data_IF_387670097921
#
_entry.id   IF_387670097921
#
_cell.length_a   1.000
_cell.length_b   1.000
_cell.length_c   1.000
_cell.angle_alpha   90.00
_cell.angle_beta   90.00
_cell.angle_gamma   90.00
#
_symmetry.space_group_name_H-M   'P 1'
#
loop_
_entity.id
_entity.type
_entity.pdbx_description
1 polymer ?
#
# COMPACT_ATOMS: atom_id res chain seq x y z
N UNK A 1 29.97 -4.25 -28.87
CA UNK A 1 28.68 -4.98 -28.34
C UNK A 1 28.86 -5.34 -26.80
N UNK A 2 27.88 -4.81 -26.48
CA UNK A 2 27.31 -5.22 -25.47
C UNK A 2 25.92 -6.32 -24.76
N UNK A 3 26.56 -7.05 -24.00
CA UNK A 3 25.06 -8.28 -23.98
C UNK A 3 24.70 -7.88 -22.20
N UNK A 4 23.67 -7.40 -21.94
CA UNK A 4 23.53 -7.58 -20.25
C UNK A 4 22.20 -8.98 -20.19
N UNK A 5 22.46 -9.71 -19.27
CA UNK A 5 21.96 -10.38 -18.87
C UNK A 5 21.34 -10.35 -17.55
N UNK A 6 19.65 -10.27 -17.19
CA UNK A 6 19.52 -10.47 -15.82
C UNK A 6 18.74 -11.63 -15.92
N UNK A 7 19.17 -12.81 -15.03
CA UNK A 7 19.02 -14.07 -14.46
C UNK A 7 17.67 -13.59 -13.02
N UNK A 8 16.73 -13.81 -12.58
CA UNK A 8 15.98 -13.95 -11.90
C UNK A 8 15.65 -12.30 -11.65
N UNK A 9 15.09 -11.77 -12.94
CA UNK A 9 15.00 -10.39 -12.80
C UNK A 9 14.09 -9.37 -11.98
N UNK A 10 12.92 -10.23 -11.27
CA UNK A 10 12.42 -9.47 -10.52
C UNK A 10 12.52 -9.50 -9.32
N UNK A 11 13.57 -10.31 -8.76
CA UNK A 11 13.98 -9.76 -7.40
C UNK A 11 15.57 -9.09 -7.66
N UNK A 12 15.41 -8.45 -8.35
CA UNK A 12 16.82 -7.39 -9.02
C UNK A 12 16.47 -6.03 -8.82
N UNK A 13 17.10 -5.47 -7.32
CA UNK A 13 16.54 -4.19 -7.10
C UNK A 13 16.64 -2.94 -8.31
N UNK A 14 15.68 -1.76 -7.85
CA UNK A 14 15.43 -0.86 -9.26
C UNK A 14 17.16 -0.09 -9.38
N UNK A 15 17.76 0.07 -7.80
CA UNK A 15 19.26 0.65 -7.97
C UNK A 15 20.05 -0.20 -8.89
N UNK A 16 20.12 -1.56 -9.10
CA UNK A 16 21.08 -2.00 -10.04
C UNK A 16 20.30 -1.79 -11.25
N UNK A 17 19.50 -2.19 -11.70
CA UNK A 17 18.96 -1.69 -13.46
C UNK A 17 19.59 -0.36 -13.73
N UNK A 18 19.14 0.66 -12.52
CA UNK A 18 19.59 2.39 -12.97
C UNK A 18 20.98 2.74 -13.32
N UNK A 19 21.87 1.73 -12.42
CA UNK A 19 23.08 1.83 -12.64
C UNK A 19 23.49 1.49 -14.07
N UNK A 20 23.09 -0.34 -13.94
CA UNK A 20 23.05 -0.62 -15.38
C UNK A 20 22.56 0.01 -16.56
N UNK A 21 21.70 0.93 -16.39
CA UNK A 21 21.44 1.93 -17.67
C UNK A 21 22.17 2.54 -17.99
N UNK A 22 22.32 3.48 -17.18
CA UNK A 22 23.80 4.16 -17.10
C UNK A 22 24.84 3.75 -17.63
N UNK A 23 25.49 2.44 -17.68
CA UNK A 23 26.92 1.56 -17.95
C UNK A 23 26.44 1.67 -19.91
N UNK A 24 25.21 1.44 -20.51
CA UNK A 24 25.25 1.34 -21.61
C UNK A 24 25.05 2.50 -22.21
N UNK A 25 25.09 3.46 -22.39
CA UNK A 25 25.15 4.67 -23.14
C UNK A 25 26.13 5.05 -24.32
N UNK A 26 27.13 4.33 -24.46
CA UNK A 26 28.05 4.38 -25.36
C UNK A 26 27.77 4.86 -26.60
N UNK A 27 28.02 5.62 -27.13
CA UNK A 27 27.35 5.81 -28.80
C UNK A 27 28.18 4.90 -29.97
N UNK A 28 27.46 4.41 -30.70
CA UNK A 28 27.92 3.16 -31.47
C UNK A 28 27.92 1.87 -30.64
N UNK A 29 27.85 1.66 -29.80
CA UNK A 29 27.51 0.05 -29.19
C UNK A 29 26.23 -0.76 -29.50
N UNK A 30 26.29 -1.79 -30.16
CA UNK A 30 24.88 -2.29 -29.92
C UNK A 30 24.67 -3.04 -28.52
N UNK A 31 23.97 -2.66 -28.42
CA UNK A 31 23.80 -3.25 -26.82
C UNK A 31 22.41 -4.34 -26.91
N UNK A 32 22.15 -5.32 -26.23
CA UNK A 32 21.06 -6.46 -26.25
C UNK A 32 21.11 -6.29 -24.68
N UNK A 33 19.63 -6.46 -23.97
CA UNK A 33 18.96 -6.78 -22.55
C UNK A 33 18.64 -7.91 -22.65
N UNK A 34 18.91 -9.20 -22.37
CA UNK A 34 17.84 -10.26 -22.05
C UNK A 34 17.85 -10.20 -20.69
N UNK A 35 16.18 -10.31 -19.82
CA UNK A 35 16.00 -10.05 -19.05
C UNK A 35 14.66 -11.20 -18.44
N UNK A 36 14.87 -12.12 -17.57
CA UNK A 36 13.96 -13.35 -17.43
C UNK A 36 14.27 -13.56 -15.74
N UNK A 37 12.79 -14.65 -15.33
CA UNK A 37 12.17 -14.64 -14.40
C UNK A 37 11.19 -14.68 -13.90
N UNK A 38 10.27 -15.37 -12.95
CA UNK A 38 9.42 -15.65 -12.28
C UNK A 38 9.06 -14.12 -12.27
N UNK A 39 7.39 -13.50 -12.24
CA UNK A 39 6.89 -12.65 -12.35
C UNK A 39 6.80 -12.73 -10.40
N UNK A 40 7.44 -12.73 -9.86
CA UNK A 40 7.25 -12.36 -8.59
C UNK A 40 6.85 -11.40 -7.61
N UNK A 41 6.56 -10.25 -8.10
CA UNK A 41 6.29 -8.79 -8.05
C UNK A 41 5.51 -8.11 -8.81
N UNK A 42 4.55 -7.38 -8.68
CA UNK A 42 3.70 -6.54 -9.27
C UNK A 42 4.31 -5.34 -9.60
N UNK A 43 5.50 -5.07 -9.45
CA UNK A 43 6.36 -3.66 -8.79
C UNK A 43 7.40 -4.03 -9.48
N UNK A 44 8.13 -2.93 -10.24
CA UNK A 44 9.71 -2.48 -10.24
C UNK A 44 9.64 -2.59 -11.24
N UNK A 45 11.00 -2.75 -12.03
CA UNK A 45 11.45 -2.29 -12.96
C UNK A 45 10.85 -3.48 -14.29
N UNK A 46 10.89 -5.06 -13.33
CA UNK A 46 11.16 -6.10 -14.35
C UNK A 46 9.62 -5.62 -14.59
N UNK A 47 9.02 -5.37 -13.93
CA UNK A 47 7.30 -5.51 -13.95
C UNK A 47 6.68 -4.30 -15.33
N UNK A 48 7.85 -3.46 -14.73
CA UNK A 48 7.46 -2.08 -15.70
C UNK A 48 7.87 -2.62 -17.51
N UNK A 49 8.79 -3.25 -17.57
CA UNK A 49 9.38 -3.86 -18.97
C UNK A 49 7.97 -4.69 -19.68
N UNK A 50 7.11 -5.32 -18.57
CA UNK A 50 5.77 -6.14 -19.67
C UNK A 50 4.43 -4.91 -19.14
N UNK A 51 4.43 -3.55 -18.54
CA UNK A 51 3.73 -2.35 -18.48
C UNK A 51 3.71 -1.11 -18.93
N UNK A 52 4.28 -0.52 -17.85
CA UNK A 52 4.61 0.68 -18.75
C UNK A 52 5.47 0.91 -19.54
N UNK A 53 6.38 0.11 -19.64
CA UNK A 53 7.69 0.34 -20.24
C UNK A 53 7.61 -0.88 -21.62
N UNK A 54 6.27 -1.53 -21.66
CA UNK A 54 6.35 -2.60 -22.82
C UNK A 54 6.87 -2.28 -24.35
N UNK A 55 6.85 -0.87 -24.68
CA UNK A 55 7.17 -0.14 -25.67
C UNK A 55 8.40 -0.50 -26.30
N UNK A 56 9.09 -0.62 -25.49
CA UNK A 56 10.60 -0.53 -25.75
C UNK A 56 10.97 -1.80 -26.03
N UNK A 57 10.29 -3.20 -25.08
CA UNK A 57 10.60 -4.47 -24.89
C UNK A 57 10.31 -5.49 -25.77
N UNK A 58 10.87 -6.51 -26.25
CA UNK A 58 10.00 -7.72 -26.39
C UNK A 58 9.99 -8.65 -25.64
N UNK A 59 8.10 -8.72 -24.98
CA UNK A 59 8.10 -9.29 -24.20
C UNK A 59 7.53 -10.80 -24.33
N UNK A 60 8.13 -11.91 -23.42
CA UNK A 60 7.33 -12.90 -23.66
C UNK A 60 7.14 -13.63 -22.51
N UNK A 61 5.81 -14.13 -22.35
CA UNK A 61 4.66 -14.99 -21.20
C UNK A 61 4.88 -16.38 -21.84
N UNK A 62 5.21 -17.06 -20.40
CA UNK A 62 5.52 -18.77 -20.74
C UNK A 62 4.86 -19.30 -19.87
N UNK A 63 3.58 -19.93 -20.16
CA UNK A 63 3.36 -21.16 -19.38
C UNK A 63 3.77 -21.93 -19.22
N UNK A 64 4.40 -23.06 -18.29
CA UNK A 64 5.43 -23.93 -17.83
C UNK A 64 4.61 -24.88 -18.48
N UNK A 65 2.79 -24.95 -18.40
CA UNK A 65 2.68 -26.30 -18.96
C UNK A 65 2.68 -26.22 -20.35
N UNK A 66 3.17 -25.62 -20.89
CA UNK A 66 3.24 -25.71 -22.49
C UNK A 66 4.65 -26.18 -22.83
N UNK A 67 5.82 -26.08 -22.00
CA UNK A 67 7.16 -25.83 -22.20
C UNK A 67 7.49 -27.75 -21.86
N UNK A 68 8.48 -28.22 -22.90
CA UNK A 68 8.31 -29.52 -23.13
C UNK A 68 9.33 -30.21 -22.09
N UNK A 69 10.40 -29.41 -21.54
CA UNK A 69 11.07 -29.37 -20.27
C UNK A 69 10.68 -29.48 -18.92
N UNK A 70 9.53 -29.29 -19.07
CA UNK A 70 8.51 -28.56 -17.40
C UNK A 70 7.88 -30.51 -16.87
N UNK A 71 8.41 -30.47 -15.82
CA UNK A 71 7.44 -31.30 -14.61
C UNK A 71 5.80 -31.22 -14.54
N UNK A 72 5.89 -31.73 -16.09
CA UNK A 72 3.71 -31.68 -15.81
C UNK A 72 2.87 -32.22 -14.41
N UNK A 73 3.95 -33.60 -13.79
CA UNK A 73 3.16 -34.03 -13.01
C UNK A 73 3.12 -32.98 -11.43
N UNK A 74 4.07 -32.15 -11.61
CA UNK A 74 4.54 -31.46 -10.25
C UNK A 74 3.85 -30.05 -10.22
N UNK A 75 3.45 -29.69 -12.26
CA UNK A 75 2.59 -28.14 -12.35
C UNK A 75 1.03 -28.44 -11.78
N UNK A 76 0.88 -29.57 -12.48
CA UNK A 76 -1.00 -30.57 -11.90
C UNK A 76 -0.98 -30.43 -10.56
N UNK A 77 -0.03 -30.63 -9.85
CA UNK A 77 0.16 -30.93 -7.98
C UNK A 77 -0.22 -29.57 -7.77
N UNK A 78 0.65 -28.39 -8.25
CA UNK A 78 0.35 -27.35 -7.65
C UNK A 78 -0.85 -26.72 -7.67
N UNK A 79 -0.86 -26.71 -9.09
CA UNK A 79 -2.20 -26.39 -9.46
C UNK A 79 -3.95 -26.62 -8.40
N UNK A 80 -3.76 -27.71 -8.58
CA UNK A 80 -4.75 -28.43 -7.56
C UNK A 80 -4.83 -28.34 -6.00
N UNK A 81 -3.39 -28.14 -5.92
CA UNK A 81 -3.29 -27.47 -4.08
C UNK A 81 -3.57 -26.05 -4.18
N UNK A 82 -3.17 -25.21 -4.84
CA UNK A 82 -3.50 -24.00 -4.94
C UNK A 82 -4.20 -23.17 -5.14
N UNK A 83 -4.93 -23.83 -6.52
CA UNK A 83 -6.09 -23.05 -7.37
C UNK A 83 -5.31 -22.60 -8.34
N UNK A 84 -5.87 -22.62 -9.84
CA UNK A 84 -5.31 -21.89 -11.17
C UNK A 84 -5.72 -20.72 -11.10
N UNK A 85 -6.29 -19.66 -9.82
CA UNK A 85 -6.14 -18.10 -10.06
C UNK A 85 -5.10 -18.13 -8.99
N UNK A 86 -4.72 -19.03 -8.26
CA UNK A 86 -3.86 -18.05 -6.74
C UNK A 86 -2.84 -17.40 -7.45
N UNK A 87 -2.23 -16.71 -7.06
CA UNK A 87 -1.30 -15.78 -7.48
C UNK A 87 0.57 -16.43 -7.27
N UNK A 88 0.16 -17.78 -6.62
CA UNK A 88 1.78 -19.03 -6.58
C UNK A 88 1.45 -19.77 -8.08
N UNK A 89 0.14 -20.00 -8.03
CA UNK A 89 0.22 -20.83 -9.97
C UNK A 89 0.34 -19.59 -10.89
N UNK A 90 -0.29 -18.49 -10.78
CA UNK A 90 0.03 -17.02 -11.85
C UNK A 90 1.31 -17.36 -11.92
N UNK A 91 2.30 -16.99 -10.81
CA UNK A 91 3.74 -16.74 -11.04
C UNK A 91 4.80 -18.03 -11.07
N UNK A 92 4.22 -19.12 -10.83
CA UNK A 92 5.03 -20.18 -11.00
C UNK A 92 4.76 -21.37 -12.14
N UNK A 93 3.65 -21.28 -12.51
CA UNK A 93 3.32 -21.56 -13.15
C UNK A 93 2.65 -21.61 -14.88
N UNK A 94 1.95 -19.99 -14.67
CA UNK A 94 1.18 -19.83 -15.66
C UNK A 94 2.26 -18.34 -16.40
N UNK A 95 3.26 -18.07 -15.49
CA UNK A 95 4.40 -17.06 -15.93
C UNK A 95 3.86 -15.52 -15.80
N UNK A 96 2.32 -15.42 -15.18
CA UNK A 96 1.68 -13.89 -15.09
C UNK A 96 2.04 -13.31 -13.38
N UNK A 97 1.82 -12.18 -13.87
CA UNK A 97 2.46 -11.29 -12.22
C UNK A 97 1.33 -11.33 -11.16
N UNK A 98 1.74 -11.45 -9.94
CA UNK A 98 0.76 -11.75 -9.16
C UNK A 98 0.05 -10.70 -8.98
N UNK A 99 -1.59 -10.44 -8.85
CA UNK A 99 -2.33 -9.65 -7.99
C UNK A 99 -2.08 -9.10 -6.86
N UNK A 100 -1.68 -9.89 -5.99
CA UNK A 100 -1.09 -9.22 -4.65
C UNK A 100 0.76 -8.97 -4.49
N UNK A 101 1.14 -7.83 -3.72
CA UNK A 101 2.83 -8.40 -3.19
C UNK A 101 2.68 -9.87 -2.13
N UNK A 102 3.24 -10.90 -1.70
CA UNK A 102 3.57 -11.67 -1.15
C UNK A 102 2.88 -11.39 0.14
N UNK A 103 3.37 -9.70 0.75
CA UNK A 103 3.70 -9.34 1.76
C UNK A 103 1.91 -8.17 2.44
N UNK A 104 1.34 -8.36 1.08
CA UNK A 104 -0.20 -7.24 1.51
C UNK A 104 -1.22 -8.02 2.36
N UNK A 105 -1.18 -7.43 3.44
CA UNK A 105 -2.46 -7.42 4.17
C UNK A 105 -3.90 -7.67 4.02
N UNK A 106 -4.14 -6.44 2.80
CA UNK A 106 -5.19 -6.93 2.10
C UNK A 106 -4.83 -6.45 0.57
N UNK A 107 -5.56 -7.05 -0.67
CA UNK A 107 -5.36 -7.10 -2.11
C UNK A 107 -5.57 -5.83 -2.36
N UNK A 108 -5.40 -5.49 -3.48
CA UNK A 108 -5.35 -3.90 -3.89
C UNK A 108 -7.32 -4.27 -4.75
N UNK A 109 -7.30 -5.56 -5.36
CA UNK A 109 -9.21 -5.38 -6.37
C UNK A 109 -10.02 -5.37 -4.21
N UNK A 110 -9.64 -6.31 -3.09
CA UNK A 110 -10.72 -5.93 -1.70
C UNK A 110 -10.17 -4.15 -1.81
N UNK A 111 -9.18 -3.70 -1.68
CA UNK A 111 -8.97 -1.66 -1.48
C UNK A 111 -10.25 -1.44 -2.44
N UNK A 112 -9.92 -1.59 -3.56
CA UNK A 112 -10.93 -1.10 -4.83
C UNK A 112 -12.47 -1.36 -4.73
N UNK A 113 -12.60 -2.07 -4.01
CA UNK A 113 -14.12 -2.91 -4.16
C UNK A 113 -14.25 -2.09 -2.25
N UNK A 114 -14.03 -2.05 -1.50
CA UNK A 114 -13.96 -1.26 -0.40
C UNK A 114 -14.41 -0.08 -0.93
N UNK A 115 -13.78 0.59 -1.71
CA UNK A 115 -13.20 2.58 -1.98
C UNK A 115 -14.80 2.56 -3.03
N UNK A 116 -15.40 1.41 -4.00
CA UNK A 116 -16.64 1.64 -4.48
C UNK A 116 -17.61 1.40 -3.64
N UNK A 117 -17.57 1.12 -2.09
CA UNK A 117 -19.10 0.51 -1.31
C UNK A 117 -19.40 1.89 -1.29
N UNK A 118 -20.56 2.58 -1.27
CA UNK A 118 -21.26 3.55 -0.17
C UNK A 118 -22.22 3.33 0.48
N UNK A 119 -21.85 2.95 1.59
CA UNK A 119 -22.68 2.42 2.67
C UNK A 119 -24.10 3.42 2.80
N UNK A 120 -25.04 2.59 3.17
CA UNK A 120 -26.13 3.77 3.29
C UNK A 120 -26.46 4.62 4.69
N UNK A 121 -27.10 5.47 4.80
CA UNK A 121 -26.54 5.69 6.62
C UNK A 121 -27.27 5.46 7.68
N UNK A 122 -28.40 4.10 7.06
CA UNK A 122 -28.84 3.48 7.92
C UNK A 122 -28.14 2.26 8.75
N UNK A 123 -26.82 2.27 8.09
CA UNK A 123 -26.01 0.89 8.14
C UNK A 123 -24.87 1.25 9.30
N UNK A 124 -24.58 2.79 9.61
CA UNK A 124 -23.58 3.27 10.55
C UNK A 124 -23.95 4.57 11.20
N UNK A 125 -24.98 5.40 11.09
CA UNK A 125 -25.59 6.15 12.30
C UNK A 125 -26.08 5.93 13.31
N UNK A 126 -26.05 4.82 13.93
CA UNK A 126 -26.29 4.18 15.19
C UNK A 126 -24.93 4.39 15.61
N UNK A 127 -23.98 4.14 15.35
CA UNK A 127 -22.67 4.16 15.92
C UNK A 127 -22.20 5.42 16.34
N UNK A 128 -21.09 5.94 17.16
CA UNK A 128 -20.65 6.86 17.95
C UNK A 128 -19.53 7.76 16.61
N UNK A 129 -19.47 9.06 16.46
CA UNK A 129 -18.92 9.41 15.81
C UNK A 129 -17.56 9.38 16.30
N UNK A 130 -16.33 9.22 16.05
CA UNK A 130 -15.05 9.48 16.20
C UNK A 130 -13.89 9.97 15.19
N UNK A 131 -12.72 10.99 16.10
CA UNK A 131 -12.07 11.99 14.82
C UNK A 131 -10.75 10.91 15.14
N UNK A 132 -9.84 10.29 14.33
CA UNK A 132 -8.58 9.96 13.94
C UNK A 132 -8.09 11.01 13.59
N UNK A 133 -6.74 11.34 14.29
CA UNK A 133 -5.73 12.42 13.82
C UNK A 133 -4.25 11.82 13.79
N UNK A 134 -3.76 11.75 12.42
CA UNK A 134 -2.20 11.46 11.96
C UNK A 134 -1.47 12.73 11.93
N UNK A 135 -0.61 12.73 12.86
CA UNK A 135 0.29 14.26 13.02
C UNK A 135 1.14 14.01 11.87
N UNK A 136 1.97 14.66 11.12
CA UNK A 136 2.81 14.52 10.35
C UNK A 136 4.00 16.10 11.16
N UNK A 137 5.18 16.09 11.14
CA UNK A 137 6.45 16.89 11.41
C UNK A 137 7.27 17.12 10.11
N UNK A 138 7.52 16.18 9.17
CA UNK A 138 9.02 16.43 8.89
C UNK A 138 8.28 15.70 7.40
N UNK A 139 9.31 16.00 6.09
CA UNK A 139 9.07 15.70 4.88
C UNK A 139 8.45 16.03 4.19
N UNK A 140 7.77 15.33 3.23
CA UNK A 140 6.43 15.19 2.11
C UNK A 140 4.77 14.60 3.01
N UNK A 141 5.37 14.48 4.20
CA UNK A 141 4.14 14.05 4.69
C UNK A 141 3.06 15.01 4.88
N UNK A 142 1.96 14.99 4.89
CA UNK A 142 0.51 15.24 5.33
C UNK A 142 0.06 14.93 6.95
N UNK A 143 -0.55 16.09 7.49
CA UNK A 143 -1.15 15.54 8.85
C UNK A 143 -2.69 15.45 8.00
N UNK A 144 -3.10 14.47 8.34
CA UNK A 144 -4.60 13.87 8.35
C UNK A 144 -5.40 13.58 9.21
N UNK A 145 -6.77 14.33 8.91
CA UNK A 145 -7.97 14.26 10.41
C UNK A 145 -8.79 13.32 9.09
N UNK A 146 -9.48 12.56 9.89
CA UNK A 146 -10.46 11.97 9.38
C UNK A 146 -11.78 10.97 10.32
N UNK A 147 -12.79 11.62 10.23
CA UNK A 147 -13.78 11.06 10.49
C UNK A 147 -14.48 9.51 10.25
N UNK A 148 -14.98 8.97 11.58
CA UNK A 148 -15.60 7.70 11.40
C UNK A 148 -16.66 7.47 11.98
N UNK A 149 -17.82 6.92 11.62
CA UNK A 149 -18.77 6.34 12.32
C UNK A 149 -19.38 5.19 11.58
N UNK A 150 -19.42 4.04 12.36
CA UNK A 150 -19.35 2.63 12.40
C UNK A 150 -18.22 1.97 11.07
N UNK A 151 -18.74 1.81 9.92
CA UNK A 151 -18.32 1.38 8.62
C UNK A 151 -18.04 2.51 7.38
N UNK A 152 -18.69 3.35 7.96
CA UNK A 152 -18.27 4.96 7.43
C UNK A 152 -16.72 5.85 7.74
N UNK A 153 -16.10 6.23 6.59
CA UNK A 153 -15.06 7.07 7.24
C UNK A 153 -15.07 8.04 6.04
N UNK A 154 -14.35 9.35 6.28
CA UNK A 154 -14.41 10.21 5.29
C UNK A 154 -13.42 11.33 6.05
N UNK A 155 -12.02 11.79 5.42
CA UNK A 155 -11.31 12.37 5.24
C UNK A 155 -11.77 13.73 5.19
N UNK A 156 -11.89 14.69 6.47
CA UNK A 156 -12.03 15.92 6.64
C UNK A 156 -11.01 16.46 6.21
N UNK A 157 -9.84 16.13 6.63
CA UNK A 157 -8.92 17.45 6.12
C UNK A 157 -7.34 16.72 5.89
N UNK A 158 -6.84 17.09 5.29
CA UNK A 158 -5.37 16.69 4.70
C UNK A 158 -4.68 18.10 4.92
N UNK A 159 -3.31 18.59 5.72
CA UNK A 159 -2.89 19.86 5.85
C UNK A 159 -1.35 19.57 5.43
N UNK A 160 -0.69 20.33 4.42
CA UNK A 160 0.51 20.09 4.64
C UNK A 160 1.53 20.55 5.89
N UNK A 161 2.56 19.90 6.30
CA UNK A 161 3.24 20.01 8.05
C UNK A 161 2.90 21.40 8.38
N UNK A 162 2.43 21.33 9.30
CA UNK A 162 2.14 22.49 10.72
C UNK A 162 2.64 22.38 11.79
N UNK A 163 3.84 23.03 11.95
CA UNK A 163 4.47 23.39 13.54
C UNK A 163 3.72 23.71 14.36
N UNK A 164 2.29 23.99 13.90
CA UNK A 164 1.68 25.09 14.67
C UNK A 164 0.42 24.03 15.64
N UNK A 165 0.92 23.13 16.67
CA UNK A 165 -0.02 22.38 17.44
C UNK A 165 -1.71 23.03 17.83
N UNK A 166 -1.38 24.22 18.29
CA UNK A 166 -2.67 25.44 19.11
C UNK A 166 -3.41 25.48 17.39
N UNK A 167 -2.80 25.63 16.68
CA UNK A 167 -4.19 25.83 15.49
C UNK A 167 -4.65 24.59 14.93
N UNK A 168 -3.36 23.52 15.07
CA UNK A 168 -4.38 21.87 14.78
C UNK A 168 -4.97 21.29 15.62
N UNK A 169 -5.01 22.04 17.05
CA UNK A 169 -5.97 21.59 18.15
C UNK A 169 -7.35 21.86 18.04
N UNK A 170 -7.05 23.73 17.63
CA UNK A 170 -8.68 24.38 16.88
C UNK A 170 -9.35 23.46 16.36
N UNK A 171 -8.74 23.42 15.35
CA UNK A 171 -9.21 22.58 13.73
C UNK A 171 -9.89 21.34 14.25
N UNK A 172 -9.34 20.79 14.85
CA UNK A 172 -10.02 19.26 15.48
C UNK A 172 -11.05 19.81 16.47
N UNK A 173 -10.95 20.73 17.36
CA UNK A 173 -11.78 21.16 18.17
C UNK A 173 -13.34 21.25 17.60
N UNK A 174 -12.89 21.90 16.31
CA UNK A 174 -13.79 22.56 15.68
C UNK A 174 -14.81 21.82 14.75
N UNK A 175 -14.13 20.57 14.05
CA UNK A 175 -14.89 19.39 13.71
C UNK A 175 -15.44 18.57 14.43
N UNK A 176 -14.49 18.32 15.66
CA UNK A 176 -15.14 17.52 16.73
C UNK A 176 -16.68 18.09 17.30
N UNK A 177 -16.41 19.69 17.53
CA UNK A 177 -18.33 19.99 17.93
C UNK A 177 -19.02 19.86 16.66
N UNK A 178 -18.65 20.00 15.17
CA UNK A 178 -19.57 20.42 13.95
C UNK A 178 -20.02 18.74 13.90
N UNK A 179 -19.60 17.84 14.20
CA UNK A 179 -19.70 16.22 14.10
C UNK A 179 -20.23 15.61 15.23
N UNK A 180 -20.16 16.32 16.35
CA UNK A 180 -20.48 15.71 17.48
C UNK A 180 -20.15 14.48 17.73
N UNK A 181 -18.52 14.45 17.54
CA UNK A 181 -17.77 13.28 17.68
C UNK A 181 -17.20 13.10 19.03
N UNK A 182 -17.69 11.90 19.80
CA UNK A 182 -17.62 11.36 21.00
C UNK A 182 -16.05 11.04 21.90
N UNK A 183 -15.32 11.14 20.70
CA UNK A 183 -13.81 10.99 21.15
C UNK A 183 -12.95 11.07 19.71
N UNK A 184 -11.91 11.64 20.08
CA UNK A 184 -10.61 12.35 19.09
C UNK A 184 -9.19 11.44 19.83
N UNK A 185 -8.65 10.25 18.46
CA UNK A 185 -7.97 9.56 18.64
C UNK A 185 -6.98 10.46 17.83
N UNK A 186 -5.44 10.70 18.79
CA UNK A 186 -4.42 11.54 18.03
C UNK A 186 -3.37 10.26 18.29
N UNK A 187 -2.16 10.35 17.10
CA UNK A 187 -1.48 9.18 17.19
C UNK A 187 -0.53 9.93 17.92
N UNK A 188 0.71 9.02 19.04
CA UNK A 188 1.36 9.68 19.68
C UNK A 188 2.52 10.71 19.31
N UNK A 189 2.92 9.56 18.32
CA UNK A 189 4.59 10.23 18.16
C UNK A 189 4.84 11.60 17.55
N UNK A 190 3.96 12.46 16.67
CA UNK A 190 4.19 14.02 16.70
C UNK A 190 2.62 14.72 17.48
N UNK A 191 2.02 13.57 17.83
CA UNK A 191 0.44 14.42 18.20
C UNK A 191 0.54 14.90 20.12
N UNK A 192 1.43 14.55 20.20
CA UNK A 192 1.24 15.14 21.77
C UNK A 192 1.01 16.27 22.69
N UNK A 193 1.87 17.83 21.78
CA UNK A 193 1.67 18.75 21.77
C UNK A 193 0.24 19.27 21.10
N UNK A 194 -0.32 18.64 20.10
CA UNK A 194 -1.90 18.60 19.71
C UNK A 194 -2.57 18.32 21.09
N UNK A 195 -2.30 17.26 21.24
CA UNK A 195 -3.22 16.77 22.53
C UNK A 195 -3.31 17.65 23.78
N UNK A 196 -1.70 18.14 24.42
CA UNK A 196 -2.10 18.88 25.23
C UNK A 196 -2.35 20.23 24.96
N UNK A 197 -2.97 20.83 23.99
CA UNK A 197 -3.71 21.98 23.70
C UNK A 197 -4.57 22.02 23.91
N UNK A 198 -5.24 20.50 22.78
CA UNK A 198 -6.79 19.87 23.34
C UNK A 198 -7.13 20.21 24.30
N UNK A 199 -6.25 19.80 25.73
CA UNK A 199 -6.48 18.92 27.17
C UNK A 199 -6.60 20.82 27.49
N UNK A 200 -5.81 21.62 27.09
CA UNK A 200 -5.99 23.04 27.43
C UNK A 200 -7.10 23.86 27.31
N UNK A 201 -7.74 23.18 26.04
CA UNK A 201 -9.22 23.88 25.48
C UNK A 201 -10.33 23.53 26.59
N UNK A 202 -10.03 22.29 27.33
CA UNK A 202 -10.73 21.37 28.28
C UNK A 202 -11.58 20.07 27.35
N UNK A 203 -10.85 19.26 26.43
CA UNK A 203 -11.24 18.07 25.55
C UNK A 203 -10.80 17.15 26.16
N UNK A 204 -11.66 16.65 27.23
CA UNK A 204 -11.42 15.49 28.27
C UNK A 204 -11.10 14.16 27.09
N UNK A 205 -12.23 14.17 26.18
CA UNK A 205 -12.60 12.91 25.56
C UNK A 205 -11.50 12.28 24.23
N UNK A 206 -10.13 13.71 24.61
CA UNK A 206 -9.28 12.99 23.20
C UNK A 206 -8.38 12.19 24.18
N UNK A 207 -7.92 11.11 23.11
CA UNK A 207 -6.81 10.09 23.90
C UNK A 207 -5.51 10.33 22.53
N UNK A 208 -3.99 9.94 23.06
CA UNK A 208 -3.40 9.75 22.86
C UNK A 208 -2.91 8.09 22.63
N UNK A 209 -3.02 7.72 20.93
CA UNK A 209 -2.76 6.21 20.86
C UNK A 209 -1.50 5.74 20.70
N UNK A 210 -0.82 5.28 21.20
CA UNK A 210 0.06 4.57 20.84
C UNK A 210 0.69 3.03 19.68
N UNK A 211 1.19 3.32 18.44
CA UNK A 211 1.57 2.57 17.46
C UNK A 211 2.41 1.51 17.43
N UNK A 212 1.64 0.36 17.50
CA UNK A 212 2.07 -1.21 17.99
C UNK A 212 1.94 -1.38 19.72
N UNK A 213 1.05 -0.60 20.22
CA UNK A 213 0.95 -0.59 21.72
C UNK A 213 -0.45 -2.26 21.94
N UNK A 214 -0.41 -3.01 22.91
CA UNK A 214 -1.35 -4.16 22.91
C UNK A 214 -2.29 -3.15 23.06
N UNK A 215 -3.40 -3.77 22.44
CA UNK A 215 -5.06 -3.91 22.61
C UNK A 215 -5.58 -3.80 23.86
N UNK A 216 -6.06 -2.67 24.40
CA UNK A 216 -6.80 -2.84 25.61
C UNK A 216 -8.12 -4.51 25.53
N UNK A 217 -7.80 -5.53 26.21
CA UNK A 217 -8.70 -6.83 26.15
C UNK A 217 -10.40 -6.44 26.17
N UNK A 218 -10.72 -5.38 27.25
CA UNK A 218 -12.28 -5.03 27.13
C UNK A 218 -12.78 -4.57 26.04
N UNK A 219 -11.65 -3.58 24.88
CA UNK A 219 -12.73 -2.58 23.95
C UNK A 219 -13.21 -3.73 22.71
N UNK A 220 -12.88 -5.02 23.09
CA UNK A 220 -13.24 -6.00 21.76
C UNK A 220 -14.09 -6.98 22.23
N UNK A 221 -14.57 -6.80 23.12
CA UNK A 221 -16.26 -7.77 23.02
C UNK A 221 -17.12 -7.73 22.38
#
# INVERSE_FOLDING_TARGET
>A
RILVIFDEASAILDEIWRVTEGAVTDANTEIIWCVFGNPTRNTGKFYDCFNSQSKFWNTQQIDSRTVKISNKTTLNQWVEEYGEDSDFVKVHVRGLFPMSEDNQLISRELAEEAFKRKPEKKQYEFAPVVIGVDPAWTGSDTLAIVMRQGIYSHVLKEIPKNDNDIMVARLIADFQDQYMASAVFIDMGYGTGIYSAGKDMGRDNWKLVQFGGKADKDEYQ
#
